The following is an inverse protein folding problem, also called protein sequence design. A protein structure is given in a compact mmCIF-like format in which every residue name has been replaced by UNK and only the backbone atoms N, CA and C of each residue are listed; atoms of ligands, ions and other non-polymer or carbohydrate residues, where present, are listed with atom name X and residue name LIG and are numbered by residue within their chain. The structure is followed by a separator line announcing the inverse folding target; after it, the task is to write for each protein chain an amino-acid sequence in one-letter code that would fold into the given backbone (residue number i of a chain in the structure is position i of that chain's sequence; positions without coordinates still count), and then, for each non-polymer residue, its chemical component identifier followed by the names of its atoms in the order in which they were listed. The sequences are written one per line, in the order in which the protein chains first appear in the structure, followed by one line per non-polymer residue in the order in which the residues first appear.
data_IF_043260614822
#
_entry.id   IF_043260614822
#
_cell.length_a   1.000
_cell.length_b   1.000
_cell.length_c   1.000
_cell.angle_alpha   90.00
_cell.angle_beta   90.00
_cell.angle_gamma   90.00
#
_symmetry.space_group_name_H-M   'P 1'
#
loop_
_entity.id
_entity.type
_entity.pdbx_description
1 polymer ?
#
# COMPACT_ATOMS: atom_id res chain seq x y z
N UNK A 1 -18.81 -4.75 2.19
CA UNK A 1 -17.52 -4.11 1.60
C UNK A 1 -16.29 -3.67 2.17
N UNK A 2 -15.32 -3.64 1.52
CA UNK A 2 -14.31 -3.44 1.93
C UNK A 2 -13.85 -2.01 2.46
N UNK A 3 -13.02 -1.33 3.62
CA UNK A 3 -13.33 -0.35 4.28
C UNK A 3 -11.81 0.38 3.21
N UNK A 4 -12.33 1.86 3.09
CA UNK A 4 -11.40 2.50 2.68
C UNK A 4 -11.02 3.46 4.18
N UNK A 5 -9.79 4.32 4.20
CA UNK A 5 -9.42 5.04 5.23
C UNK A 5 -9.34 6.55 5.07
N UNK A 6 -9.08 6.56 3.79
CA UNK A 6 -9.20 7.96 3.69
C UNK A 6 -10.95 8.91 3.86
N UNK A 7 -10.33 10.12 4.06
CA UNK A 7 -11.73 10.91 4.44
C UNK A 7 -12.83 11.33 3.99
N UNK A 8 -12.73 11.49 2.37
CA UNK A 8 -13.89 11.32 1.10
C UNK A 8 -14.58 10.30 1.72
N UNK A 9 -14.07 8.72 1.19
CA UNK A 9 -14.15 7.62 1.37
C UNK A 9 -15.00 7.47 2.63
N UNK A 10 -14.34 7.45 3.80
CA UNK A 10 -15.38 7.14 5.11
C UNK A 10 -16.77 8.23 5.07
N UNK A 11 -16.70 9.46 4.46
CA UNK A 11 -17.81 9.72 4.20
C UNK A 11 -18.72 9.29 3.32
N UNK A 12 -18.75 9.06 2.09
CA UNK A 12 -19.07 8.07 2.01
C UNK A 12 -19.87 6.92 2.07
N UNK A 13 -19.04 6.05 2.96
CA UNK A 13 -19.31 5.03 3.50
C UNK A 13 -19.96 4.93 4.46
N UNK A 14 -20.07 6.03 5.51
CA UNK A 14 -20.78 6.55 6.17
C UNK A 14 -22.51 6.92 5.77
N UNK A 15 -22.75 7.74 4.52
CA UNK A 15 -23.58 8.27 4.24
C UNK A 15 -24.19 7.05 2.89
N UNK A 16 -23.70 5.88 2.55
CA UNK A 16 -24.10 4.64 2.38
C UNK A 16 -24.71 3.68 3.57
N UNK A 17 -23.69 3.63 4.87
CA UNK A 17 -24.84 3.19 6.02
C UNK A 17 -26.44 3.30 5.99
N UNK A 18 -26.08 5.01 6.54
CA UNK A 18 -27.07 5.30 6.75
C UNK A 18 -28.20 5.44 5.61
N UNK A 19 -28.33 5.66 4.60
CA UNK A 19 -29.49 5.42 3.59
C UNK A 19 -29.96 4.44 3.57
N UNK A 20 -29.27 3.05 3.94
CA UNK A 20 -29.82 1.76 3.35
C UNK A 20 -30.07 1.38 4.79
N UNK A 21 -31.04 1.81 5.14
CA UNK A 21 -32.03 1.55 6.94
C UNK A 21 -32.29 -0.27 6.57
N UNK A 22 -32.72 -0.57 5.36
CA UNK A 22 -33.34 -1.62 5.41
C UNK A 22 -32.33 -3.17 5.16
N UNK A 23 -31.02 -2.34 5.02
CA UNK A 23 -30.18 -3.77 4.21
C UNK A 23 -28.68 -3.86 5.46
N UNK A 24 -28.94 -4.91 5.99
CA UNK A 24 -27.38 -5.02 6.63
C UNK A 24 -26.10 -4.34 6.44
N UNK A 25 -25.31 -3.98 6.63
CA UNK A 25 -24.25 -3.65 5.87
C UNK A 25 -23.20 -3.90 7.17
N UNK A 26 -21.98 -4.75 6.22
CA UNK A 26 -20.72 -5.34 6.81
C UNK A 26 -19.75 -4.77 6.33
N UNK A 27 -18.68 -3.75 6.72
CA UNK A 27 -17.45 -3.52 6.33
C UNK A 27 -16.23 -4.48 6.95
N UNK A 28 -15.33 -4.69 6.07
CA UNK A 28 -14.05 -5.27 6.53
C UNK A 28 -12.72 -4.87 6.20
N UNK A 29 -11.89 -4.83 6.98
CA UNK A 29 -10.76 -4.06 7.33
C UNK A 29 -9.63 -4.95 6.30
N UNK A 30 -9.87 -5.03 4.77
CA UNK A 30 -9.41 -5.71 3.98
C UNK A 30 -7.98 -5.41 3.41
N UNK A 31 -7.97 -4.49 3.61
CA UNK A 31 -6.71 -3.10 3.00
C UNK A 31 -5.48 -3.37 3.69
N UNK A 32 -5.69 -3.80 5.00
CA UNK A 32 -4.52 -3.93 5.91
C UNK A 32 -4.45 -5.44 6.01
N UNK A 33 -3.49 -5.97 7.20
CA UNK A 33 -2.89 -7.16 7.74
C UNK A 33 -3.73 -6.80 9.35
N UNK A 34 -3.39 -6.08 9.95
CA UNK A 34 -4.13 -5.90 11.36
C UNK A 34 -5.08 -4.18 11.33
N UNK A 35 -6.25 -4.99 11.53
CA UNK A 35 -7.00 -3.43 11.51
C UNK A 35 -6.67 -1.84 12.13
N UNK A 36 -6.55 -0.94 11.82
CA UNK A 36 -6.64 0.34 12.52
C UNK A 36 -7.20 0.16 14.05
N UNK A 37 -6.36 0.28 15.53
CA UNK A 37 -7.36 0.17 16.51
C UNK A 37 -6.58 -1.44 16.84
N UNK A 38 -6.34 -2.24 16.57
CA UNK A 38 -5.13 -3.15 16.69
C UNK A 38 -4.28 -3.34 17.39
N UNK A 39 -3.23 -1.71 17.20
CA UNK A 39 -2.51 -1.86 17.79
C UNK A 39 -2.07 -0.37 17.93
N UNK A 40 -2.49 -0.57 19.56
CA UNK A 40 -2.16 0.97 20.16
C UNK A 40 -1.35 1.33 21.38
N UNK A 41 -0.98 2.75 21.65
CA UNK A 41 -0.42 2.82 22.26
C UNK A 41 -0.68 2.41 23.86
N UNK A 42 0.15 1.96 25.39
CA UNK A 42 -0.71 1.88 26.89
C UNK A 42 -1.90 2.81 26.87
N UNK A 43 -1.91 4.23 26.56
CA UNK A 43 -3.19 5.05 26.64
C UNK A 43 -4.30 5.49 25.63
N UNK A 44 -4.04 3.77 24.96
CA UNK A 44 -5.25 4.53 24.23
C UNK A 44 -4.77 4.67 22.95
N UNK A 45 -3.39 5.56 22.30
CA UNK A 45 -3.47 6.45 21.16
C UNK A 45 -3.12 5.85 20.10
N UNK A 46 -2.82 6.07 18.96
CA UNK A 46 -2.01 5.73 18.17
C UNK A 46 -0.83 6.07 17.94
N UNK A 47 0.33 5.27 17.83
CA UNK A 47 1.62 5.63 17.69
C UNK A 47 2.27 6.94 16.57
N UNK A 48 2.81 7.18 17.02
CA UNK A 48 3.35 8.41 16.30
C UNK A 48 4.62 8.24 16.02
N UNK A 49 5.20 7.49 16.39
CA UNK A 49 7.08 6.74 16.01
C UNK A 49 7.01 5.62 14.99
N UNK A 50 7.57 5.03 14.33
CA UNK A 50 7.76 3.76 13.75
C UNK A 50 7.69 2.36 14.43
N UNK A 51 9.07 2.63 15.06
CA UNK A 51 9.90 1.74 15.71
C UNK A 51 9.04 1.04 16.89
N UNK A 52 8.80 1.99 18.21
CA UNK A 52 7.50 1.18 18.71
C UNK A 52 5.87 0.43 18.29
N UNK A 53 5.85 1.35 17.37
CA UNK A 53 4.53 0.59 16.45
C UNK A 53 4.64 -1.07 15.81
N UNK A 54 5.97 -0.60 15.08
CA UNK A 54 6.10 -2.16 14.42
C UNK A 54 6.79 -3.26 15.47
N UNK A 55 6.90 -2.68 16.60
CA UNK A 55 7.23 -3.89 17.58
C UNK A 55 6.27 -4.26 18.45
N UNK A 56 5.12 -3.56 18.58
CA UNK A 56 3.86 -3.67 19.29
C UNK A 56 3.01 -4.41 17.61
N UNK A 57 2.60 -4.23 16.64
CA UNK A 57 1.97 -4.54 15.96
C UNK A 57 2.56 -6.23 15.99
N UNK A 58 4.14 -6.41 15.19
CA UNK A 58 4.91 -7.81 15.55
C UNK A 58 4.11 -8.30 16.51
N UNK A 59 3.74 -8.09 17.96
CA UNK A 59 3.51 -8.85 19.03
C UNK A 59 1.96 -8.41 18.89
N UNK A 60 1.13 -8.24 18.42
CA UNK A 60 -0.01 -8.48 18.36
C UNK A 60 -0.73 -9.45 17.02
N UNK A 61 0.48 -9.83 15.67
CA UNK A 61 0.24 -10.58 14.68
C UNK A 61 0.78 -11.78 15.32
N UNK A 62 1.78 -12.19 16.16
CA UNK A 62 1.77 -13.56 16.36
C UNK A 62 0.58 -13.81 17.74
N UNK A 63 0.19 -13.51 18.76
CA UNK A 63 -1.23 -13.28 19.47
C UNK A 63 -2.25 -14.00 18.33
N UNK A 64 -2.28 -13.62 17.31
CA UNK A 64 -3.32 -14.39 15.94
C UNK A 64 -3.51 -13.70 14.79
N UNK A 65 -2.30 -14.45 13.99
CA UNK A 65 -2.23 -14.27 12.49
C UNK A 65 -3.82 -14.19 11.83
N UNK A 66 -3.59 -13.53 10.56
CA UNK A 66 -4.71 -13.31 10.11
C UNK A 66 -4.65 -14.34 8.84
N UNK A 67 -5.77 -15.33 8.63
CA UNK A 67 -5.26 -15.79 7.42
C UNK A 67 -5.91 -15.53 6.06
N UNK A 68 -5.37 -15.83 4.86
CA UNK A 68 -5.89 -15.76 3.33
C UNK A 68 -7.02 -16.33 3.31
N UNK A 69 -8.23 -15.95 3.23
CA UNK A 69 -9.42 -16.53 2.70
C UNK A 69 -9.07 -17.30 1.29
N UNK A 70 -9.76 -17.82 0.84
CA UNK A 70 -9.44 -18.32 -0.62
C UNK A 70 -10.72 -17.56 -1.35
N UNK A 71 -10.56 -18.02 -2.92
CA UNK A 71 -11.59 -17.57 -3.88
C UNK A 71 -12.85 -18.10 -3.55
N UNK A 72 -13.95 -17.71 -3.69
CA UNK A 72 -15.34 -18.01 -3.56
C UNK A 72 -15.81 -19.26 -4.62
N UNK A 73 -15.96 -20.21 -4.52
CA UNK A 73 -16.87 -21.42 -5.00
C UNK A 73 -17.70 -21.03 -6.05
N UNK A 74 -18.00 -21.41 -7.45
CA UNK A 74 -19.11 -21.55 -8.20
C UNK A 74 -20.22 -21.33 -7.57
N UNK A 75 -21.27 -20.29 -7.56
CA UNK A 75 -22.63 -20.30 -6.77
C UNK A 75 -23.41 -21.31 -7.40
N UNK A 76 -24.96 -22.10 -6.79
CA UNK A 76 -25.44 -23.23 -6.59
C UNK A 76 -25.94 -22.84 -8.34
N UNK A 77 -26.42 -21.36 -8.60
CA UNK A 77 -27.02 -20.83 -10.02
C UNK A 77 -25.99 -21.09 -11.06
N UNK A 78 -24.89 -21.81 -10.97
CA UNK A 78 -23.76 -22.05 -12.25
C UNK A 78 -23.48 -20.60 -12.65
N UNK A 79 -22.56 -20.81 -13.83
CA UNK A 79 -21.82 -19.37 -14.13
C UNK A 79 -22.88 -18.63 -14.86
N UNK A 80 -22.58 -17.32 -15.07
CA UNK A 80 -23.36 -16.46 -15.83
C UNK A 80 -21.86 -16.04 -17.31
N UNK A 81 -23.06 -15.60 -18.60
CA UNK A 81 -22.23 -14.91 -18.96
C UNK A 81 -21.77 -13.60 -18.81
N UNK A 82 -20.24 -12.65 -18.99
CA UNK A 82 -20.35 -11.55 -18.52
C UNK A 82 -21.22 -10.64 -19.13
N UNK A 83 -20.93 -9.36 -18.75
CA UNK A 83 -21.37 -8.16 -18.93
C UNK A 83 -20.04 -7.56 -20.24
N UNK A 84 -20.53 -6.69 -21.21
CA UNK A 84 -19.64 -6.42 -21.93
C UNK A 84 -18.64 -5.19 -21.14
N UNK A 85 -17.17 -5.56 -21.56
CA UNK A 85 -15.94 -4.60 -21.25
C UNK A 85 -16.63 -3.60 -20.70
N UNK A 86 -16.18 -2.95 -19.82
CA UNK A 86 -16.32 -1.21 -19.09
C UNK A 86 -15.62 -0.37 -19.57
N UNK A 87 -15.89 0.15 -20.23
CA UNK A 87 -14.58 1.31 -20.81
C UNK A 87 -14.80 2.66 -19.91
N UNK A 88 -13.64 3.16 -18.97
CA UNK A 88 -13.44 4.23 -17.88
C UNK A 88 -13.41 5.40 -18.88
N UNK A 89 -14.31 6.44 -18.29
CA UNK A 89 -14.57 8.15 -19.02
C UNK A 89 -13.34 8.67 -18.15
N UNK A 90 -12.25 8.11 -18.00
CA UNK A 90 -11.14 9.45 -17.27
C UNK A 90 -9.66 9.38 -18.27
N UNK A 91 -9.25 9.83 -18.38
CA UNK A 91 -7.45 10.23 -19.36
C UNK A 91 -6.96 9.15 -18.78
N UNK A 92 -6.56 8.58 -19.92
CA UNK A 92 -5.49 6.93 -19.90
C UNK A 92 -4.30 7.29 -19.98
N UNK A 93 -3.57 6.25 -19.75
CA UNK A 93 -2.20 6.14 -20.62
C UNK A 93 -1.43 4.74 -20.28
N UNK A 94 -0.68 3.90 -21.30
CA UNK A 94 -0.09 2.80 -21.05
C UNK A 94 0.82 2.47 -19.69
N UNK A 95 1.23 1.62 -19.09
CA UNK A 95 2.03 1.58 -18.44
C UNK A 95 2.62 -0.14 -19.09
N UNK A 96 3.96 -0.11 -18.10
CA UNK A 96 4.88 -1.36 -18.61
C UNK A 96 3.74 -2.39 -17.84
N UNK A 97 2.83 -3.33 -18.54
CA UNK A 97 2.55 -4.61 -18.02
C UNK A 97 3.31 -5.66 -17.48
N UNK A 98 4.85 -6.01 -18.19
CA UNK A 98 5.75 -6.74 -17.17
C UNK A 98 6.16 -6.33 -15.66
N UNK A 99 6.33 -4.74 -15.57
CA UNK A 99 6.70 -4.73 -14.24
C UNK A 99 5.42 -4.32 -13.69
N UNK A 100 4.73 -3.84 -14.00
CA UNK A 100 2.78 -3.65 -13.06
C UNK A 100 1.88 -4.96 -13.96
N UNK A 101 1.88 -5.69 -13.48
CA UNK A 101 0.97 -7.27 -14.06
C UNK A 101 -0.76 -6.34 -13.80
N UNK A 102 -1.28 -6.56 -14.84
CA UNK A 102 -3.10 -6.50 -14.63
C UNK A 102 -3.60 -7.62 -14.46
N UNK A 103 -3.39 -8.63 -14.69
CA UNK A 103 -4.01 -10.09 -14.44
C UNK A 103 -3.14 -10.60 -13.06
N UNK A 104 -4.78 -10.98 -12.30
CA UNK A 104 -4.31 -11.48 -10.92
C UNK A 104 -3.32 -12.60 -10.73
N UNK A 105 -3.65 -13.54 -11.52
CA UNK A 105 -2.59 -14.76 -11.63
C UNK A 105 -1.17 -14.60 -11.85
N UNK A 106 -0.73 -13.29 -12.70
CA UNK A 106 0.47 -12.26 -13.06
C UNK A 106 1.02 -11.77 -11.96
N UNK A 107 -0.36 -10.80 -11.06
CA UNK A 107 0.36 -10.29 -10.12
C UNK A 107 0.90 -11.55 -8.73
N UNK A 108 0.28 -12.36 -9.01
CA UNK A 108 0.33 -13.36 -7.53
C UNK A 108 1.67 -13.93 -7.97
N UNK A 109 2.38 -14.65 -9.63
CA UNK A 109 3.28 -14.61 -10.08
C UNK A 109 4.37 -14.12 -9.48
N UNK A 110 4.75 -12.71 -10.01
CA UNK A 110 5.99 -12.08 -9.62
C UNK A 110 5.74 -11.50 -7.84
N UNK A 111 4.54 -11.67 -7.17
CA UNK A 111 4.80 -11.96 -6.09
C UNK A 111 6.00 -13.22 -5.45
N UNK A 112 5.23 -14.27 -6.27
CA UNK A 112 5.96 -15.42 -5.43
C UNK A 112 7.78 -15.56 -6.28
N UNK A 113 8.07 -15.31 -7.36
CA UNK A 113 8.99 -15.27 -7.84
C UNK A 113 9.98 -14.10 -6.90
N UNK A 114 9.46 -12.83 -6.11
CA UNK A 114 10.19 -11.74 -5.36
C UNK A 114 10.39 -12.54 -4.59
N UNK A 115 9.37 -13.13 -3.67
CA UNK A 115 9.44 -14.09 -2.40
C UNK A 115 10.73 -14.99 -2.26
N UNK A 116 10.50 -15.46 -3.60
CA UNK A 116 11.54 -16.84 -3.76
C UNK A 116 13.04 -15.83 -3.65
N UNK A 117 13.47 -15.73 -4.46
CA UNK A 117 14.41 -14.92 -4.97
C UNK A 117 14.85 -13.75 -4.30
N UNK A 118 14.52 -12.43 -4.44
CA UNK A 118 14.46 -10.76 -4.19
C UNK A 118 14.17 -10.68 -2.55
N UNK A 119 13.19 -11.53 -2.02
CA UNK A 119 13.64 -10.98 -0.82
C UNK A 119 14.38 -11.15 0.35
N UNK A 120 15.68 -12.32 0.02
CA UNK A 120 16.49 -12.59 0.41
C UNK A 120 17.58 -11.65 0.75
N UNK A 121 17.76 -11.03 -0.84
CA UNK A 121 19.21 -9.88 -1.58
C UNK A 121 17.95 -8.32 -0.92
N UNK A 122 17.16 -8.49 -0.29
CA UNK A 122 16.66 -7.32 -0.89
C UNK A 122 17.24 -6.20 0.53
N UNK A 123 17.39 -6.09 1.35
CA UNK A 123 18.64 -5.77 2.18
C UNK A 123 19.81 -4.73 1.16
N UNK A 124 19.89 -5.88 0.45
CA UNK A 124 21.61 -5.23 0.07
C UNK A 124 21.30 -4.87 -0.99
N UNK A 125 20.61 -4.91 -1.74
CA UNK A 125 19.89 -4.28 -3.40
C UNK A 125 18.85 -3.56 -3.56
N UNK A 126 17.89 -3.31 -2.18
CA UNK A 126 16.86 -2.04 -1.79
C UNK A 126 17.47 -0.40 -2.33
N UNK A 127 18.49 -0.12 -2.06
CA UNK A 127 19.24 1.23 -2.52
C UNK A 127 19.82 1.84 -3.59
N UNK A 128 19.98 0.70 -4.75
CA UNK A 128 20.45 1.02 -5.50
C UNK A 128 19.31 1.00 -6.98
N UNK A 129 19.28 2.19 -7.47
CA UNK A 129 18.10 2.64 -8.53
C UNK A 129 18.32 2.10 -10.23
N UNK A 130 19.78 1.73 -10.02
CA UNK A 130 20.12 0.45 -11.24
C UNK A 130 19.66 -0.74 -11.35
N UNK A 131 19.14 -0.84 -10.19
CA UNK A 131 19.05 -2.71 -9.79
C UNK A 131 17.46 -2.77 -9.64
N UNK A 132 17.10 -4.20 -10.45
CA UNK A 132 16.05 -4.47 -10.14
C UNK A 132 15.75 -5.30 -8.37
N UNK A 133 16.14 -4.66 -7.28
CA UNK A 133 16.45 -5.39 -5.80
C UNK A 133 15.16 -4.77 -5.44
N UNK A 134 13.81 -4.68 -6.14
CA UNK A 134 12.29 -4.10 -5.03
C UNK A 134 11.07 -4.64 -5.97
N UNK A 135 10.21 -5.13 -5.50
CA UNK A 135 9.10 -6.01 -5.79
C UNK A 135 8.18 -5.66 -7.12
N UNK A 136 8.59 -4.38 -7.07
CA UNK A 136 7.51 -3.56 -8.23
C UNK A 136 6.09 -4.04 -7.79
N UNK A 137 5.45 -4.28 -6.72
CA UNK A 137 4.02 -4.94 -6.19
C UNK A 137 2.99 -3.45 -5.72
N UNK A 138 4.01 -2.42 -5.76
CA UNK A 138 2.99 -1.33 -4.94
C UNK A 138 1.77 -0.73 -5.72
N UNK A 139 1.81 -1.45 -7.47
CA UNK A 139 0.55 -0.68 -8.14
C UNK A 139 -0.75 -1.95 -7.84
N UNK A 140 0.08 -3.02 -7.49
CA UNK A 140 -1.11 -4.34 -7.22
C UNK A 140 -2.03 -4.08 -5.78
N UNK A 141 -0.67 -3.79 -5.01
CA UNK A 141 -1.24 -3.27 -3.01
C UNK A 141 -1.74 -1.58 -3.42
N UNK A 142 -1.66 -0.75 -3.99
CA UNK A 142 -2.21 0.13 -3.95
C UNK A 142 -4.35 0.09 -4.34
N UNK A 143 -4.35 -0.55 -5.72
CA UNK A 143 -5.35 -0.74 -6.50
C UNK A 143 -6.36 -1.85 -6.04
N UNK A 144 -5.69 -2.61 -5.19
CA UNK A 144 -6.11 -3.92 -4.90
C UNK A 144 -6.08 -5.42 -5.35
N UNK A 145 -5.27 -5.54 -6.77
CA UNK A 145 -5.06 -6.05 -7.12
C UNK A 145 -4.18 -7.56 -6.12
N UNK A 146 -3.67 -7.01 -4.73
CA UNK A 146 -2.81 -8.07 -4.42
C UNK A 146 -3.52 -7.35 -2.87
N UNK A 147 -3.46 -8.04 -1.92
CA UNK A 147 -4.11 -8.07 -0.72
C UNK A 147 -2.64 -8.06 0.03
N UNK A 148 -2.37 -7.36 1.06
CA UNK A 148 -1.03 -7.74 1.80
C UNK A 148 -1.11 -8.43 2.63
N UNK A 149 -1.85 -9.10 2.96
CA UNK A 149 -2.32 -10.27 3.52
C UNK A 149 -1.36 -11.87 2.44
N UNK A 150 -1.74 -11.65 1.20
CA UNK A 150 -1.29 -12.25 0.50
C UNK A 150 0.50 -12.24 0.54
N UNK A 151 0.59 -10.60 0.62
CA UNK A 151 2.33 -10.45 0.33
C UNK A 151 3.07 -11.20 2.08
N UNK A 152 1.99 -10.95 2.39
CA UNK A 152 3.04 -11.36 4.28
C UNK A 152 3.04 -12.79 4.21
N UNK A 153 1.69 -14.10 3.82
CA UNK A 153 2.16 -15.40 4.16
C UNK A 153 2.81 -15.90 2.91
N UNK A 154 2.67 -15.34 1.77
CA UNK A 154 4.10 -15.46 0.70
C UNK A 154 4.88 -15.90 1.09
N UNK A 155 5.70 -14.47 1.89
CA UNK A 155 6.77 -14.11 1.94
C UNK A 155 7.13 -15.20 3.21
N UNK A 156 6.51 -15.54 4.39
CA UNK A 156 6.79 -16.25 5.74
C UNK A 156 6.87 -17.75 4.48
N UNK A 157 6.38 -18.37 3.74
CA UNK A 157 5.76 -19.52 3.02
C UNK A 157 7.89 -19.82 2.28
N UNK A 158 8.37 -18.56 2.04
CA UNK A 158 9.97 -18.61 1.48
C UNK A 158 10.99 -18.27 2.13
N UNK A 159 10.58 -17.76 3.45
CA UNK A 159 11.25 -16.88 4.10
C UNK A 159 10.93 -17.25 5.73
N UNK A 160 11.39 -17.76 6.18
CA UNK A 160 10.08 -18.61 7.72
C UNK A 160 10.67 -17.78 9.04
N UNK A 161 12.09 -17.17 8.94
CA UNK A 161 12.62 -16.15 9.80
C UNK A 161 12.38 -14.54 9.53
N UNK A 162 11.51 -14.46 8.75
CA UNK A 162 11.06 -13.17 8.47
C UNK A 162 10.74 -12.26 9.85
N UNK A 163 9.74 -13.11 10.65
CA UNK A 163 9.66 -12.45 11.51
C UNK A 163 10.12 -12.16 12.75
N UNK A 164 11.14 -13.07 12.90
CA UNK A 164 12.41 -13.31 13.80
C UNK A 164 13.64 -12.58 13.50
N UNK A 165 13.64 -11.35 12.16
CA UNK A 165 15.17 -10.64 11.90
C UNK A 165 15.69 -11.53 10.88
N UNK A 166 15.24 -12.72 10.51
CA UNK A 166 16.38 -13.18 9.39
C UNK A 166 15.81 -12.77 7.80
N UNK A 167 16.36 -13.37 6.91
CA UNK A 167 15.65 -12.79 5.84
C UNK A 167 14.42 -12.54 5.61
N UNK A 168 14.22 -11.69 4.42
CA UNK A 168 12.95 -10.98 4.32
C UNK A 168 12.15 -10.58 5.42
N UNK A 169 13.09 -10.12 6.67
CA UNK A 169 12.58 -8.78 7.91
C UNK A 169 12.24 -7.46 7.37
N UNK A 170 13.74 -7.19 6.55
CA UNK A 170 13.34 -6.02 5.85
C UNK A 170 12.19 -5.53 5.01
N UNK A 171 11.73 -6.38 4.44
CA UNK A 171 11.06 -6.37 2.95
C UNK A 171 9.86 -6.39 4.00
N UNK A 172 9.35 -7.48 4.87
CA UNK A 172 8.37 -6.99 6.28
C UNK A 172 8.71 -5.47 6.60
N UNK A 173 9.33 -5.39 7.13
CA UNK A 173 9.64 -4.12 7.53
C UNK A 173 9.18 -2.86 6.75
N UNK A 174 8.93 -3.04 5.26
CA UNK A 174 8.38 -2.04 4.20
C UNK A 174 6.64 -1.97 4.15
N UNK A 175 6.50 -3.60 4.67
CA UNK A 175 4.62 -3.68 4.48
C UNK A 175 4.34 -3.16 6.28
N UNK A 176 5.23 -2.89 6.97
CA UNK A 176 4.58 -2.68 8.67
C UNK A 176 5.06 -0.92 8.25
N UNK A 177 5.68 -0.25 7.04
CA UNK A 177 5.74 1.33 7.07
C UNK A 177 4.22 1.65 6.15
N UNK A 178 3.58 0.39 5.40
CA UNK A 178 2.81 0.38 4.72
C UNK A 178 1.18 0.50 5.64
N UNK A 179 1.42 -0.21 6.77
CA UNK A 179 0.41 -0.61 7.96
C UNK A 179 0.47 0.80 8.58
N UNK A 180 1.79 1.32 9.12
CA UNK A 180 1.82 2.20 9.88
C UNK A 180 1.22 3.70 9.48
N UNK A 181 1.26 3.78 7.69
CA UNK A 181 0.51 5.11 7.08
C UNK A 181 -0.84 4.81 7.23
N UNK A 182 -1.35 3.83 7.14
CA UNK A 182 -3.06 3.45 6.89
C UNK A 182 -3.74 4.01 8.26
N UNK A 183 -2.49 3.52 9.24
CA UNK A 183 -3.40 3.79 10.83
C UNK A 183 -3.16 5.10 11.06
N UNK A 184 -2.10 5.87 10.86
CA UNK A 184 -1.70 6.76 10.99
C UNK A 184 -2.91 8.30 10.68
N UNK A 185 -3.28 7.99 9.43
CA UNK A 185 -4.33 8.49 8.33
C UNK A 185 -5.72 8.30 9.21
N UNK A 186 -5.84 7.25 9.73
CA UNK A 186 -7.51 7.03 10.19
C UNK A 186 -7.54 7.54 11.57
N UNK A 187 -6.47 8.03 12.55
CA UNK A 187 -6.34 8.52 13.95
C UNK A 187 -6.25 9.60 13.40
N UNK A 188 -5.37 10.45 12.13
CA UNK A 188 -5.25 11.86 12.16
C UNK A 188 -5.38 12.44 10.79
N UNK A 189 -7.02 12.46 10.70
CA UNK A 189 -7.47 12.69 9.40
C UNK A 189 -7.45 13.86 8.72
N UNK A 190 -6.65 14.98 9.34
CA UNK A 190 -5.82 16.37 9.07
C UNK A 190 -4.80 16.10 7.92
N UNK A 191 -4.00 14.69 8.18
CA UNK A 191 -2.95 14.22 7.11
C UNK A 191 -3.72 13.86 5.60
N UNK A 192 -5.12 13.93 5.68
CA UNK A 192 -5.89 14.00 4.24
C UNK A 192 -6.22 15.30 3.59
N UNK A 193 -5.97 16.30 4.22
CA UNK A 193 -6.26 17.82 4.31
C UNK A 193 -4.87 18.81 3.82
N UNK A 194 -4.15 18.29 3.48
CA UNK A 194 -3.13 19.21 3.35
C UNK A 194 -2.40 19.60 4.71
N UNK A 195 -2.64 19.08 6.05
CA UNK A 195 -1.88 19.29 6.76
C UNK A 195 -0.92 18.73 7.74
N UNK A 196 0.36 19.62 7.83
CA UNK A 196 1.58 18.97 7.87
C UNK A 196 0.94 18.14 9.83
N UNK A 197 2.00 16.99 9.71
CA UNK A 197 1.61 16.18 11.13
C UNK A 197 2.19 17.24 11.79
N UNK A 198 3.15 17.92 11.73
CA UNK A 198 4.29 18.92 12.90
C UNK A 198 3.65 20.14 12.65
N UNK A 199 2.84 20.90 13.23
CA UNK A 199 2.43 21.84 13.29
C UNK A 199 3.15 23.25 12.87
N UNK A 200 3.81 23.02 13.13
CA UNK A 200 5.26 24.22 13.01
C UNK A 200 5.90 24.31 11.89
N UNK A 201 5.78 23.25 11.23
CA UNK A 201 6.43 22.97 9.51
C UNK A 201 5.65 24.26 8.39
N UNK A 202 4.19 24.65 8.65
CA UNK A 202 3.42 25.19 8.11
C UNK A 202 3.82 26.51 8.17
N UNK A 203 4.91 26.94 9.28
CA UNK A 203 5.32 28.42 9.33
C UNK A 203 6.32 28.81 8.73
N UNK A 204 7.18 27.59 8.12
CA UNK A 204 8.19 27.63 7.22
C UNK A 204 7.47 28.69 5.30
N UNK A 205 8.73 29.83 5.74
CA UNK A 205 8.21 30.35 4.18
C UNK A 205 8.68 29.81 3.23
N UNK A 206 8.07 29.17 2.33
CA UNK A 206 7.97 28.35 1.50
C UNK A 206 8.69 29.23 0.14
N UNK A 207 9.53 28.50 -0.85
CA UNK A 207 10.08 29.98 -1.77
C UNK A 207 8.92 29.71 -3.18
N UNK A 208 7.98 30.90 -2.74
CA UNK A 208 7.23 30.99 -4.08
C UNK A 208 8.45 31.23 -6.01
N UNK A 209 8.21 30.26 -6.45
CA UNK A 209 9.19 30.45 -7.59
C UNK A 209 9.01 29.07 -8.82
N UNK A 210 7.79 29.18 -9.72
CA UNK A 210 7.26 28.49 -10.52
C UNK A 210 8.63 27.93 -11.65
N UNK A 211 9.19 28.68 -11.99
CA UNK A 211 10.48 28.30 -12.34
C UNK A 211 11.17 27.02 -11.88
N UNK A 212 11.34 27.29 -10.97
CA UNK A 212 12.35 26.23 -10.03
C UNK A 212 11.46 25.24 -9.90
N UNK A 213 10.39 25.00 -9.61
CA UNK A 213 9.08 23.85 -9.78
C UNK A 213 9.04 23.37 -11.23
N UNK A 214 8.82 23.76 -12.30
CA UNK A 214 9.22 23.52 -13.35
C UNK A 214 10.33 22.83 -14.14
N UNK A 215 11.18 23.54 -13.71
CA UNK A 215 12.77 22.55 -13.58
C UNK A 215 12.67 21.49 -12.76
N UNK A 216 11.83 21.11 -11.88
CA UNK A 216 12.20 19.90 -11.46
C UNK A 216 10.91 18.64 -11.95
N UNK A 217 9.80 19.19 -12.06
CA UNK A 217 9.11 18.41 -12.62
C UNK A 217 9.56 17.78 -13.94
N UNK A 218 10.13 18.51 -14.84
CA UNK A 218 10.76 18.14 -16.02
C UNK A 218 11.83 17.45 -15.86
N UNK A 219 12.71 17.52 -14.83
CA UNK A 219 13.92 16.91 -14.91
C UNK A 219 15.32 17.62 -15.31
N UNK A 220 14.97 19.07 -14.95
CA UNK A 220 16.17 19.62 -15.77
C UNK A 220 16.77 20.70 -14.75
N UNK A 221 17.07 20.29 -13.34
CA UNK A 221 17.38 20.99 -11.97
C UNK A 221 18.76 21.24 -12.54
N UNK A 222 19.79 20.36 -13.17
CA UNK A 222 21.03 20.36 -13.44
C UNK A 222 22.05 19.06 -12.24
N UNK A 223 20.97 18.43 -11.83
CA UNK A 223 21.64 17.11 -10.61
C UNK A 223 20.84 15.98 -11.60
N UNK A 224 22.08 15.27 -11.91
CA UNK A 224 21.74 14.08 -12.69
C UNK A 224 20.74 12.71 -11.90
N UNK A 225 21.13 12.83 -10.65
CA UNK A 225 20.13 11.85 -9.69
C UNK A 225 18.80 12.86 -10.09
N UNK A 226 19.01 13.41 -9.85
CA UNK A 226 17.06 14.18 -9.50
C UNK A 226 16.54 13.96 -11.16
N UNK A 227 17.49 14.37 -12.05
CA UNK A 227 16.65 14.49 -13.06
C UNK A 227 16.42 13.49 -13.96
N UNK A 228 17.22 12.16 -13.36
CA UNK A 228 16.56 10.64 -13.71
C UNK A 228 15.97 10.47 -13.38
N UNK A 229 15.38 10.78 -11.82
CA UNK A 229 14.35 9.76 -11.29
C UNK A 229 13.07 10.86 -11.76
N UNK A 230 12.80 12.16 -11.97
CA UNK A 230 11.90 12.41 -12.84
C UNK A 230 11.75 12.20 -13.94
N UNK A 231 12.33 11.98 -14.50
CA UNK A 231 12.45 11.36 -16.21
C UNK A 231 11.69 9.67 -16.22
N UNK A 232 11.97 8.94 -15.12
CA UNK A 232 11.45 8.11 -14.94
C UNK A 232 10.06 8.02 -14.54
N UNK A 233 9.97 8.46 -13.51
CA UNK A 233 8.49 8.98 -13.27
C UNK A 233 7.58 9.79 -14.02
N UNK A 234 8.08 10.10 -15.00
CA UNK A 234 6.96 11.12 -15.98
C UNK A 234 6.69 9.87 -17.05
N UNK A 235 7.82 9.31 -17.78
CA UNK A 235 7.49 8.02 -18.58
C UNK A 235 7.05 6.65 -18.37
N UNK A 236 7.45 6.25 -16.77
CA UNK A 236 6.94 4.94 -16.41
C UNK A 236 5.66 5.04 -14.91
N UNK A 237 5.33 6.42 -14.67
CA UNK A 237 4.65 6.15 -13.59
C UNK A 237 4.69 5.58 -12.58
N UNK A 238 6.48 5.17 -11.72
CA UNK A 238 7.33 4.96 -11.26
C UNK A 238 8.46 5.32 -10.37
#
# INVERSE_FOLDING_TARGET
YNYQYEVNERARDVEVERALRNVVCEGFDDSVILPPGAVMTGNHEMYKVFTPFKNAWLKRLREGMPECVAAPKVRSSGSIEPAPSITLNYPRQSFDTAHFPVEEKAAIAQLRQFCQNGAGEYEQQRDFPAVEGTSRLSASLATGGLSPRQCLHRLLAEQPQALDGGAGSVWLSELIWREFYRHLMTYYPSLCKHCPFIAWTDRVQWQSNPAHLQAWQKGKTGYPIVDAAMRQLNSTGW
#
